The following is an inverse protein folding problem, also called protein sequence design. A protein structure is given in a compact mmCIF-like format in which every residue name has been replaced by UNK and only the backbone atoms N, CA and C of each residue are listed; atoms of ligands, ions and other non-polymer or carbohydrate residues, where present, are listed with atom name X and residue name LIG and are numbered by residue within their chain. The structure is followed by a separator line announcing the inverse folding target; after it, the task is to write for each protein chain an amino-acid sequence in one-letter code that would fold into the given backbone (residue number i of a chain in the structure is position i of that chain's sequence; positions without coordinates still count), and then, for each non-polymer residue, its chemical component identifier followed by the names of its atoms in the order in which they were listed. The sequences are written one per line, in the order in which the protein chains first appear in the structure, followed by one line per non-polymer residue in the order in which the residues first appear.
data_IF_559384584238
#
_entry.id   IF_559384584238
#
_cell.length_a   1.000
_cell.length_b   1.000
_cell.length_c   1.000
_cell.angle_alpha   90.00
_cell.angle_beta   90.00
_cell.angle_gamma   90.00
#
_symmetry.space_group_name_H-M   'P 1'
#
loop_
_entity.id
_entity.type
_entity.pdbx_description
1 polymer ?
#
# COMPACT_ATOMS: atom_id res chain seq x y z
N UNK A 1 -15.17 14.08 -8.17
CA UNK A 1 -13.95 13.80 -8.74
C UNK A 1 -13.90 12.54 -7.92
N UNK A 2 -13.12 11.77 -8.31
CA UNK A 2 -13.16 9.95 -7.46
C UNK A 2 -12.63 10.24 -6.16
N UNK A 3 -13.80 9.63 -5.41
CA UNK A 3 -13.35 9.72 -4.10
C UNK A 3 -11.88 8.47 -3.92
N UNK A 4 -11.18 9.12 -4.01
CA UNK A 4 -9.74 8.23 -3.93
C UNK A 4 -9.45 7.47 -2.32
N UNK A 5 -10.33 8.03 -1.58
CA UNK A 5 -9.88 7.35 0.28
C UNK A 5 -10.11 5.51 0.16
N UNK A 6 -8.89 5.46 0.37
CA UNK A 6 -8.84 3.76 0.69
C UNK A 6 -7.89 3.27 -0.37
N UNK A 7 -7.38 4.69 -1.30
CA UNK A 7 -6.39 4.21 -2.40
C UNK A 7 -5.26 5.24 -2.43
N UNK A 8 -3.69 4.49 -2.09
CA UNK A 8 -2.25 5.24 -2.32
C UNK A 8 -1.83 5.21 -3.68
N UNK A 9 -0.99 6.27 -3.83
CA UNK A 9 -0.06 5.90 -4.78
C UNK A 9 0.71 5.09 -4.84
N UNK A 10 1.54 4.24 -5.30
CA UNK A 10 2.78 3.56 -5.04
C UNK A 10 4.04 4.30 -5.47
N UNK A 11 4.14 5.40 -4.39
CA UNK A 11 5.55 5.95 -4.41
C UNK A 11 6.42 5.58 -3.15
N UNK A 12 6.31 4.44 -2.42
CA UNK A 12 7.09 4.57 -1.41
C UNK A 12 6.75 5.20 0.48
N UNK A 13 5.16 5.47 0.02
CA UNK A 13 5.28 5.90 1.71
C UNK A 13 5.14 4.78 2.69
N UNK A 14 5.63 5.37 3.86
CA UNK A 14 5.59 4.99 4.80
C UNK A 14 4.20 4.53 5.94
N UNK A 15 3.71 3.89 6.60
CA UNK A 15 2.09 3.69 6.68
C UNK A 15 2.51 2.61 7.97
N UNK A 16 1.86 3.56 9.34
CA UNK A 16 1.73 2.77 10.37
C UNK A 16 0.81 0.88 10.52
N UNK A 17 1.58 -0.10 11.12
CA UNK A 17 0.85 -1.24 10.76
C UNK A 17 0.00 -0.82 11.58
N UNK A 18 -0.72 -0.65 12.84
CA UNK A 18 -1.87 -0.43 13.32
C UNK A 18 -3.15 0.05 12.67
N UNK A 19 -2.32 0.74 12.04
CA UNK A 19 -3.76 1.52 10.93
C UNK A 19 -4.39 0.73 9.55
N UNK A 20 -3.28 -0.18 9.47
CA UNK A 20 -3.16 -1.18 8.23
C UNK A 20 -3.31 -2.26 7.75
N UNK A 21 -3.56 -2.89 9.28
CA UNK A 21 -2.98 -4.27 9.76
C UNK A 21 -2.90 -5.56 8.37
N UNK A 22 -4.82 -5.40 8.06
CA UNK A 22 -5.21 -6.08 7.09
C UNK A 22 -4.69 -6.21 5.71
N UNK A 23 -3.53 -5.09 5.19
CA UNK A 23 -2.93 -4.75 4.20
C UNK A 23 -1.13 -5.55 4.58
N UNK A 24 -1.30 -5.18 5.94
CA UNK A 24 0.39 -5.68 6.37
C UNK A 24 0.31 -7.05 6.45
N UNK A 25 -0.50 -8.03 6.84
CA UNK A 25 -0.80 -9.37 6.65
C UNK A 25 -0.31 -9.88 5.03
N UNK A 26 -0.97 -9.76 4.20
CA UNK A 26 -0.72 -9.78 2.53
C UNK A 26 0.61 -9.35 2.06
N UNK A 27 1.20 -8.30 2.56
CA UNK A 27 2.39 -7.37 2.07
C UNK A 27 3.64 -7.49 2.87
N UNK A 28 3.84 -7.61 4.60
CA UNK A 28 4.44 -7.24 5.44
C UNK A 28 5.28 -6.44 5.16
N UNK A 29 6.47 -6.47 5.36
CA UNK A 29 7.95 -5.32 5.74
C UNK A 29 8.82 -5.67 3.87
N UNK A 30 8.02 -5.88 2.91
CA UNK A 30 8.31 -6.42 1.53
C UNK A 30 9.33 -5.13 1.34
N UNK A 31 8.54 -3.77 1.25
CA UNK A 31 8.98 -3.00 1.13
C UNK A 31 9.98 -2.23 1.52
N UNK A 32 10.19 -2.53 2.98
CA UNK A 32 10.72 -1.30 3.65
C UNK A 32 9.53 -1.37 5.13
N UNK A 33 10.39 -0.19 6.04
CA UNK A 33 9.58 -0.26 7.27
C UNK A 33 10.48 -0.30 8.25
N UNK A 34 10.23 0.67 9.63
CA UNK A 34 10.23 0.20 10.83
C UNK A 34 9.65 -1.18 11.39
N UNK A 35 10.52 -2.47 11.73
CA UNK A 35 9.96 -3.08 12.09
C UNK A 35 9.42 -3.73 12.92
N UNK A 36 8.07 -4.28 13.07
CA UNK A 36 6.84 -4.14 13.96
C UNK A 36 6.17 -2.66 14.38
N UNK A 37 6.37 -2.02 13.83
CA UNK A 37 6.00 -0.47 13.90
C UNK A 37 5.68 0.23 12.18
N UNK A 38 6.03 0.18 11.52
CA UNK A 38 6.11 0.90 10.21
C UNK A 38 6.03 -0.37 8.91
N UNK A 39 5.36 -0.23 7.99
CA UNK A 39 5.39 -0.80 6.68
C UNK A 39 5.64 0.01 5.37
N UNK A 40 6.61 -0.11 4.63
CA UNK A 40 6.19 0.82 3.96
C UNK A 40 5.60 0.27 2.06
N UNK A 41 5.14 1.05 1.59
CA UNK A 41 4.21 0.48 0.15
C UNK A 41 5.15 0.45 -1.00
N UNK A 42 4.48 -0.57 -2.09
CA UNK A 42 5.47 -0.41 -3.21
C UNK A 42 5.67 1.50 -3.95
N UNK A 43 7.56 1.49 -4.52
CA UNK A 43 7.47 2.94 -4.97
C UNK A 43 7.48 1.63 -6.54
N UNK A 44 6.51 2.16 -7.25
CA UNK A 44 6.29 1.96 -8.64
C UNK A 44 6.43 3.12 -9.50
N UNK A 45 7.04 4.45 -9.21
CA UNK A 45 7.20 5.58 -10.01
C UNK A 45 8.46 5.46 -11.17
N UNK A 46 8.28 5.72 -12.27
CA UNK A 46 9.14 5.58 -13.31
C UNK A 46 9.04 3.90 -13.61
N UNK A 47 8.23 3.25 -13.17
CA UNK A 47 7.91 1.85 -13.79
C UNK A 47 6.50 1.62 -14.21
N UNK A 48 5.87 2.73 -14.71
CA UNK A 48 4.66 3.55 -15.33
C UNK A 48 4.62 2.42 -17.15
N UNK A 49 3.26 1.94 -17.53
CA UNK A 49 3.58 1.32 -18.89
C UNK A 49 3.04 2.80 -19.71
N UNK A 50 3.08 4.07 -19.12
CA UNK A 50 2.90 4.84 -19.75
C UNK A 50 2.78 6.93 -18.71
N UNK A 51 2.80 7.82 -19.34
CA UNK A 51 2.59 8.87 -18.52
C UNK A 51 1.72 9.24 -17.72
N UNK A 52 0.48 8.61 -19.05
CA UNK A 52 -0.89 9.14 -18.18
C UNK A 52 -1.53 7.88 -17.71
N UNK A 53 -1.06 6.96 -16.95
CA UNK A 53 -1.42 5.89 -16.04
C UNK A 53 -0.47 6.06 -14.48
N UNK A 54 -0.76 5.50 -13.29
CA UNK A 54 0.05 5.54 -12.48
C UNK A 54 -0.55 4.75 -11.43
N UNK A 55 0.53 3.65 -10.94
CA UNK A 55 0.05 2.44 -9.71
C UNK A 55 -0.47 3.17 -8.45
N UNK A 56 -1.94 2.68 -7.93
CA UNK A 56 -1.92 2.52 -6.59
C UNK A 56 -2.54 1.09 -6.36
N UNK A 57 -2.42 1.66 -4.59
CA UNK A 57 -2.34 -0.13 -4.01
C UNK A 57 -3.80 0.81 -2.87
N UNK A 58 -4.44 -0.50 -2.40
CA UNK A 58 -6.12 -0.35 -1.82
C UNK A 58 -4.73 -0.68 -0.16
N UNK A 59 -5.42 0.29 0.48
CA UNK A 59 -5.13 0.84 1.86
C UNK A 59 -6.40 0.13 2.81
N UNK A 60 -7.18 -0.26 2.56
CA UNK A 60 -8.98 -0.37 2.69
C UNK A 60 -8.84 -2.60 2.06
N UNK A 61 -9.18 -3.20 3.25
CA UNK A 61 -8.97 -4.48 2.58
C UNK A 61 -9.71 -5.40 4.07
N UNK A 62 -10.28 -6.67 3.90
CA UNK A 62 -10.57 -7.32 4.80
C UNK A 62 -9.63 -8.51 5.03
N UNK A 63 -9.46 -9.24 6.35
CA UNK A 63 -8.40 -10.39 6.57
C UNK A 63 -8.21 -11.37 5.66
N UNK A 64 -7.40 -11.72 5.23
CA UNK A 64 -7.28 -12.88 4.39
C UNK A 64 -7.77 -14.23 5.30
N UNK A 65 -8.55 -14.41 4.63
CA UNK A 65 -9.08 -16.09 5.67
C UNK A 65 -10.77 -15.95 5.75
N UNK A 66 -11.55 -14.66 5.67
CA UNK A 66 -12.57 -14.29 5.80
C UNK A 66 -13.46 -14.74 5.25
N UNK A 67 -14.08 -15.58 4.67
CA UNK A 67 -14.86 -16.16 4.00
C UNK A 67 -16.32 -16.97 4.56
#
# INVERSE_FOLDING_TARGET
MKDTKGWLRCDGAELKIEEHIALYSLIGDRFGGRKGQYMNIPNLIDAEPSADVSYYISINGEFPGDK
#
